data_IF_041567583167
#
_entry.id   IF_041567583167
#
_cell.length_a   1.000
_cell.length_b   1.000
_cell.length_c   1.000
_cell.angle_alpha   90.00
_cell.angle_beta   90.00
_cell.angle_gamma   90.00
#
_symmetry.space_group_name_H-M   'P 1'
#
loop_
_entity.id
_entity.type
_entity.pdbx_description
1 polymer ?
#
# COMPACT_ATOMS: atom_id res chain seq x y z
N UNK A 1 -7.15 6.82 15.56
CA UNK A 1 -5.95 8.18 15.63
C UNK A 1 -4.61 7.69 15.78
N UNK A 2 -4.03 6.19 15.98
CA UNK A 2 -3.01 5.88 16.33
C UNK A 2 -2.51 5.71 14.39
N UNK A 3 -2.97 5.19 13.32
CA UNK A 3 -2.92 4.88 11.94
C UNK A 3 -2.81 6.34 11.37
N UNK A 4 -3.54 7.72 11.47
CA UNK A 4 -3.46 8.78 10.74
C UNK A 4 -2.07 9.48 11.26
N UNK A 5 -1.41 9.02 12.36
CA UNK A 5 -0.39 9.33 12.47
C UNK A 5 0.64 8.73 11.83
N UNK A 6 0.47 7.57 11.69
CA UNK A 6 1.40 6.29 10.99
C UNK A 6 1.41 6.81 9.43
N UNK A 7 0.86 7.08 8.78
CA UNK A 7 0.62 7.47 7.44
C UNK A 7 1.08 9.08 7.32
N UNK A 8 0.48 10.22 8.54
CA UNK A 8 1.45 11.12 8.79
C UNK A 8 3.07 10.67 8.33
N UNK A 9 3.31 10.03 9.41
CA UNK A 9 5.09 9.61 9.38
C UNK A 9 5.57 9.10 8.44
N UNK A 10 4.77 7.76 7.63
CA UNK A 10 5.04 7.20 5.71
C UNK A 10 5.32 8.95 4.95
N UNK A 11 4.43 9.99 5.30
CA UNK A 11 4.22 11.27 4.51
C UNK A 11 5.91 11.71 4.45
N UNK A 12 5.55 12.18 5.31
CA UNK A 12 6.90 13.04 5.70
C UNK A 12 8.04 12.22 5.50
N UNK A 13 8.48 10.90 5.78
CA UNK A 13 9.41 10.35 5.40
C UNK A 13 9.73 10.04 3.78
N UNK A 14 8.48 9.81 3.00
CA UNK A 14 8.77 10.55 1.31
C UNK A 14 9.37 11.91 0.76
N UNK A 15 8.59 12.76 2.17
CA UNK A 15 9.61 14.32 1.51
C UNK A 15 10.56 14.67 2.05
N UNK A 16 11.26 14.05 2.65
CA UNK A 16 12.78 13.61 3.39
C UNK A 16 12.91 14.83 4.59
N UNK A 17 11.88 14.59 5.26
CA UNK A 17 11.49 15.04 6.77
C UNK A 17 11.63 14.50 7.73
N UNK A 18 12.96 13.91 7.83
CA UNK A 18 13.01 12.35 8.44
C UNK A 18 12.90 12.62 10.17
N UNK A 19 13.07 14.11 10.76
CA UNK A 19 12.86 14.25 12.33
C UNK A 19 11.09 14.51 12.24
N UNK A 20 10.70 15.01 11.30
CA UNK A 20 9.36 15.23 11.88
C UNK A 20 8.59 13.71 11.51
N UNK A 21 8.77 12.89 10.21
CA UNK A 21 8.45 11.84 10.27
C UNK A 21 8.39 10.71 11.70
N UNK A 22 9.91 10.75 12.49
CA UNK A 22 10.30 10.41 13.71
C UNK A 22 9.15 10.55 14.78
N UNK A 23 8.68 11.65 14.67
CA UNK A 23 7.97 12.21 15.66
C UNK A 23 6.55 11.80 15.81
N UNK A 24 6.06 11.32 14.47
CA UNK A 24 4.50 11.01 13.92
C UNK A 24 4.71 9.61 14.45
N UNK A 25 5.88 8.70 14.38
CA UNK A 25 5.81 7.59 14.74
C UNK A 25 6.59 6.75 15.95
N UNK A 26 6.82 7.90 16.77
CA UNK A 26 6.88 7.95 18.28
C UNK A 26 5.26 8.18 18.46
N UNK A 27 4.55 9.24 18.27
CA UNK A 27 3.40 9.04 19.01
C UNK A 27 2.22 8.22 18.02
N UNK A 28 2.40 7.34 17.12
CA UNK A 28 1.99 6.46 17.27
C UNK A 28 2.11 5.27 17.90
N UNK A 29 3.05 5.05 18.23
CA UNK A 29 4.33 3.91 18.91
C UNK A 29 3.13 3.75 20.36
N UNK A 30 3.34 5.47 21.01
CA UNK A 30 2.89 5.27 22.92
C UNK A 30 1.48 5.07 22.43
N UNK A 31 0.45 5.34 21.39
CA UNK A 31 -0.94 4.83 21.39
C UNK A 31 -1.40 3.77 21.09
N UNK A 32 -0.69 2.97 20.72
CA UNK A 32 -0.77 1.81 19.99
C UNK A 32 -0.52 0.97 21.02
N UNK A 33 0.70 1.33 21.87
CA UNK A 33 0.89 0.80 23.23
C UNK A 33 0.17 1.08 24.64
N UNK A 34 -0.79 2.32 24.79
CA UNK A 34 -1.69 2.45 25.69
C UNK A 34 -2.67 1.39 24.87
N UNK A 35 -2.95 1.03 23.39
CA UNK A 35 -4.06 0.25 23.31
C UNK A 35 -3.99 -1.53 23.18
N UNK A 36 -2.63 -1.85 23.50
CA UNK A 36 -2.09 -2.90 23.21
C UNK A 36 -2.60 -3.59 21.72
N UNK A 37 -2.29 -2.73 20.25
CA UNK A 37 -2.57 -3.14 19.27
C UNK A 37 -1.21 -3.76 18.92
N UNK A 38 -0.81 -4.76 19.25
CA UNK A 38 0.57 -5.68 18.64
C UNK A 38 1.15 -5.53 17.30
N UNK A 39 0.39 -5.66 16.43
CA UNK A 39 0.46 -5.44 15.43
C UNK A 39 1.16 -3.97 14.57
N UNK A 40 0.42 -3.34 15.09
CA UNK A 40 0.75 -1.65 14.85
C UNK A 40 1.89 -1.33 15.73
N UNK A 41 2.30 -1.61 16.67
CA UNK A 41 3.19 -1.62 17.47
C UNK A 41 4.52 -2.04 16.98
N UNK A 42 4.74 -3.45 16.20
CA UNK A 42 5.26 -3.99 15.54
C UNK A 42 5.71 -3.43 14.13
N UNK A 43 4.89 -2.38 13.56
CA UNK A 43 4.95 -1.64 12.51
C UNK A 43 5.63 -0.44 12.72
N UNK A 44 5.23 0.23 13.93
CA UNK A 44 5.82 1.60 14.14
C UNK A 44 7.68 1.19 14.57
N UNK A 45 7.98 0.49 15.19
CA UNK A 45 8.75 -0.17 15.67
C UNK A 45 9.88 -0.24 14.70
N UNK A 46 9.52 -1.09 13.95
CA UNK A 46 9.95 -1.21 12.10
C UNK A 46 10.42 0.03 11.28
N UNK A 47 9.45 0.89 11.38
CA UNK A 47 9.30 2.13 11.13
C UNK A 47 10.57 3.34 11.70
N UNK A 48 10.41 2.95 13.05
CA UNK A 48 11.44 3.99 14.12
C UNK A 48 13.10 3.59 13.91
N UNK A 49 13.17 2.09 13.33
CA UNK A 49 14.56 1.80 13.14
C UNK A 49 15.16 2.19 12.19
N UNK A 50 14.65 3.21 11.38
CA UNK A 50 14.91 4.13 10.25
C UNK A 50 15.68 5.21 10.65
N UNK A 51 15.04 5.77 11.63
CA UNK A 51 15.44 7.07 11.95
C UNK A 51 16.36 6.97 13.41
N UNK A 52 15.91 6.88 14.17
CA UNK A 52 16.45 7.20 15.35
C UNK A 52 18.00 6.26 15.95
N UNK A 53 19.07 7.51 16.55
CA UNK A 53 19.58 6.25 17.54
C UNK A 53 21.14 6.10 16.87
N UNK A 54 21.89 5.24 18.03
CA UNK A 54 22.91 4.42 17.30
C UNK A 54 22.55 3.15 16.72
N UNK A 55 23.23 2.15 16.25
CA UNK A 55 23.06 0.63 15.89
C UNK A 55 22.31 -0.05 16.87
N UNK A 56 22.57 -0.07 17.94
CA UNK A 56 22.46 -0.36 19.11
C UNK A 56 20.99 -0.42 19.26
N UNK A 57 20.14 1.01 19.44
CA UNK A 57 18.76 1.61 19.55
C UNK A 57 18.37 0.88 18.50
N UNK A 58 18.83 0.82 17.11
CA UNK A 58 17.97 0.37 16.01
C UNK A 58 17.56 -0.66 16.00
N UNK A 59 18.75 -1.93 16.53
CA UNK A 59 18.56 -2.96 16.84
C UNK A 59 17.40 -3.46 17.29
N UNK A 60 17.35 -2.78 18.92
CA UNK A 60 16.67 -3.19 20.06
C UNK A 60 14.98 -2.88 19.27
N UNK A 61 14.85 -2.09 18.77
CA UNK A 61 13.68 -2.13 17.62
C UNK A 61 13.28 -2.65 16.94
N UNK A 62 14.25 -3.17 16.32
CA UNK A 62 13.73 -4.46 15.20
C UNK A 62 14.02 -5.60 15.70
N UNK A 63 14.58 -6.17 17.41
CA UNK A 63 13.94 -7.41 17.99
C UNK A 63 12.85 -7.05 18.79
N UNK A 64 12.63 -6.58 19.75
CA UNK A 64 11.14 -6.16 20.20
C UNK A 64 10.13 -6.47 18.64
N UNK A 65 10.18 -6.12 17.82
CA UNK A 65 9.40 -6.07 16.92
C UNK A 65 9.32 -7.66 15.68
N UNK A 66 10.45 -8.51 15.52
CA UNK A 66 10.58 -9.27 15.27
C UNK A 66 10.18 -10.40 16.29
N UNK A 67 9.99 -9.97 17.73
CA UNK A 67 9.23 -10.83 18.94
C UNK A 67 8.20 -10.98 18.70
N UNK A 68 7.17 -9.89 18.41
CA UNK A 68 5.88 -9.33 18.42
C UNK A 68 5.14 -9.86 17.19
N UNK A 69 6.10 -10.06 15.49
CA UNK A 69 5.77 -10.70 15.14
C UNK A 69 6.19 -12.35 14.86
N UNK A 70 7.18 -12.94 15.26
CA UNK A 70 6.78 -14.06 15.74
C UNK A 70 5.56 -14.96 16.58
N UNK A 71 5.08 -14.15 17.56
CA UNK A 71 3.96 -13.84 17.60
C UNK A 71 2.62 -14.17 17.06
N UNK A 72 2.81 -13.17 16.34
CA UNK A 72 1.64 -13.12 14.92
C UNK A 72 1.45 -14.08 13.60
N UNK A 73 2.74 -14.84 14.01
CA UNK A 73 2.86 -15.37 12.83
C UNK A 73 2.93 -14.75 11.32
N UNK A 74 3.52 -13.40 11.25
CA UNK A 74 3.34 -12.31 10.42
C UNK A 74 5.33 -12.54 9.69
N UNK A 75 4.55 -13.44 8.60
CA UNK A 75 5.98 -13.75 7.88
C UNK A 75 6.52 -12.78 6.99
N UNK A 76 5.90 -11.80 6.22
CA UNK A 76 5.92 -10.51 5.58
C UNK A 76 6.76 -9.93 6.46
N UNK A 77 6.30 -9.22 7.98
CA UNK A 77 6.91 -8.32 8.67
C UNK A 77 8.21 -9.16 8.89
N UNK A 78 8.31 -10.02 9.24
CA UNK A 78 9.53 -11.03 9.84
C UNK A 78 10.74 -10.76 8.91
N UNK A 79 10.12 -11.17 7.20
CA UNK A 79 11.25 -11.05 6.23
C UNK A 79 11.73 -9.59 5.85
N UNK A 80 10.75 -8.51 6.41
CA UNK A 80 11.12 -6.88 6.23
C UNK A 80 11.89 -6.59 7.41
N UNK A 81 11.92 -7.09 8.60
CA UNK A 81 12.49 -6.63 10.28
C UNK A 81 13.81 -7.13 9.78
N UNK A 82 14.14 -8.98 9.44
CA UNK A 82 15.15 -9.33 9.32
C UNK A 82 15.70 -8.54 8.11
N UNK A 83 15.33 -8.42 6.79
CA UNK A 83 16.19 -7.05 5.78
C UNK A 83 16.57 -5.86 6.91
N UNK A 84 15.77 -5.48 7.24
CA UNK A 84 16.22 -4.08 7.89
C UNK A 84 17.14 -4.06 9.04
N UNK A 85 17.36 -5.83 10.08
CA UNK A 85 18.29 -5.87 10.82
C UNK A 85 20.03 -5.94 9.72
N UNK A 86 19.86 -6.82 8.72
CA UNK A 86 21.00 -7.30 7.81
C UNK A 86 21.71 -5.57 7.51
N UNK A 87 20.54 -4.68 7.10
CA UNK A 87 21.17 -3.44 6.89
C UNK A 87 21.79 -2.43 7.36
N UNK A 88 21.71 -2.50 9.31
CA UNK A 88 21.92 -2.12 10.41
C UNK A 88 22.87 -2.76 10.31
N UNK A 89 23.36 -4.00 10.30
CA UNK A 89 24.75 -4.50 10.69
C UNK A 89 25.71 -4.35 9.87
N UNK A 90 25.10 -4.33 8.33
CA UNK A 90 25.98 -3.70 7.19
C UNK A 90 26.68 -2.16 7.39
N UNK A 91 25.80 -1.27 8.10
CA UNK A 91 26.02 0.26 8.08
C UNK A 91 27.00 -0.25 9.71
N UNK A 92 27.14 -0.90 10.39
CA UNK A 92 27.99 -1.30 11.59
C UNK A 92 29.18 -2.31 11.21
N UNK A 93 29.67 -2.20 9.83
CA UNK A 93 30.43 -3.09 9.21
C UNK A 93 30.43 -4.73 10.01
N UNK A 94 29.39 -4.99 10.60
CA UNK A 94 29.11 -6.24 11.32
C UNK A 94 28.67 -7.75 10.40
N UNK A 95 29.80 -7.43 9.18
CA UNK A 95 29.02 -7.99 7.51
C UNK A 95 28.55 -9.64 8.01
N UNK A 96 29.10 -10.34 8.58
CA UNK A 96 28.84 -11.77 9.10
C UNK A 96 27.46 -11.76 9.47
N UNK A 97 26.96 -11.17 10.65
CA UNK A 97 25.89 -10.54 11.27
C UNK A 97 25.09 -10.31 9.89
N UNK A 98 25.08 -9.11 9.05
CA UNK A 98 24.13 -8.83 8.26
C UNK A 98 23.99 -10.10 7.21
N UNK A 99 24.89 -10.85 6.96
CA UNK A 99 24.75 -12.07 5.96
C UNK A 99 23.64 -13.42 6.63
N UNK A 100 24.13 -13.37 7.64
CA UNK A 100 23.17 -14.07 8.66
C UNK A 100 21.48 -13.75 8.62
N UNK A 101 21.40 -12.70 8.67
CA UNK A 101 20.00 -11.58 9.36
C UNK A 101 19.35 -11.94 8.03
N UNK A 102 20.38 -11.23 6.52
CA UNK A 102 20.15 -11.52 5.29
C UNK A 102 19.30 -12.54 4.54
N UNK A 103 20.02 -13.72 5.17
CA UNK A 103 19.67 -15.06 4.92
C UNK A 103 18.23 -15.48 5.47
N UNK A 104 18.00 -15.46 6.78
CA UNK A 104 16.76 -15.62 7.37
C UNK A 104 15.52 -14.50 6.38
N UNK A 105 15.93 -13.17 6.13
CA UNK A 105 15.19 -12.32 5.59
C UNK A 105 14.41 -12.87 4.31
N UNK A 106 15.33 -13.32 3.51
CA UNK A 106 15.29 -14.44 2.23
C UNK A 106 14.47 -15.59 2.59
N UNK A 107 14.46 -16.41 3.81
CA UNK A 107 13.66 -17.97 4.24
C UNK A 107 11.97 -17.09 4.70
N UNK A 108 12.00 -16.08 4.79
CA UNK A 108 10.84 -15.94 5.15
C UNK A 108 10.03 -15.02 3.74
N UNK A 109 10.54 -14.07 2.97
CA UNK A 109 10.13 -13.34 2.00
C UNK A 109 10.34 -14.83 0.89
N UNK A 110 10.86 -16.00 0.51
CA UNK A 110 11.04 -16.63 -0.23
C UNK A 110 9.83 -17.45 -0.03
N UNK A 111 9.16 -18.24 1.48
CA UNK A 111 8.45 -19.24 1.42
C UNK A 111 6.89 -18.75 1.37
N UNK A 112 6.56 -17.59 1.07
CA UNK A 112 5.97 -16.44 0.83
C UNK A 112 5.39 -16.17 -0.29
N UNK A 113 6.69 -16.07 -0.95
CA UNK A 113 6.75 -15.90 -2.63
C UNK A 113 6.40 -13.62 -2.66
N UNK A 114 7.24 -13.12 -1.35
CA UNK A 114 7.48 -11.96 -1.47
C UNK A 114 8.31 -11.17 -1.87
N UNK A 115 7.96 -10.98 -3.57
CA UNK A 115 9.23 -10.77 -4.47
C UNK A 115 9.73 -9.48 -4.03
N UNK A 116 9.26 -8.28 -3.86
CA UNK A 116 9.72 -7.02 -3.40
C UNK A 116 10.63 -7.30 -2.22
N UNK A 117 10.32 -7.97 -1.38
CA UNK A 117 11.37 -8.16 -0.02
C UNK A 117 12.53 -8.75 -0.48
N UNK A 118 12.32 -9.74 -1.73
CA UNK A 118 13.55 -10.55 -1.85
C UNK A 118 14.34 -9.79 -2.82
N UNK A 119 14.02 -8.25 -3.62
CA UNK A 119 14.41 -7.47 -4.72
C UNK A 119 15.28 -6.54 -3.28
N UNK A 120 14.64 -6.30 -2.23
CA UNK A 120 15.48 -5.61 -1.47
C UNK A 120 16.64 -6.56 -0.53
N UNK A 121 15.95 -7.48 -0.14
CA UNK A 121 17.37 -8.60 0.35
C UNK A 121 18.63 -8.82 -0.67
N UNK A 122 18.16 -9.19 -2.27
CA UNK A 122 19.38 -9.00 -3.17
C UNK A 122 20.12 -7.57 -2.89
N UNK A 123 19.80 -6.65 -2.99
CA UNK A 123 20.56 -5.22 -2.73
C UNK A 123 21.11 -5.14 -1.87
N UNK A 124 20.75 -5.62 -0.47
CA UNK A 124 21.81 -5.57 0.78
C UNK A 124 22.53 -6.99 1.01
N UNK A 125 22.32 -7.61 -0.01
CA UNK A 125 23.60 -9.02 -0.03
C UNK A 125 24.52 -8.66 -1.03
N UNK A 126 24.57 -8.05 -2.23
CA UNK A 126 24.96 -7.54 -2.73
C UNK A 126 25.61 -6.49 -2.75
N UNK A 127 25.61 -5.35 -1.64
CA UNK A 127 26.49 -4.35 -0.95
C UNK A 127 27.63 -4.66 0.42
N UNK A 128 26.78 -5.69 1.19
CA UNK A 128 27.65 -6.76 1.99
C UNK A 128 28.87 -7.74 1.33
N UNK A 129 28.64 -8.49 0.33
CA UNK A 129 29.68 -9.19 -0.45
C UNK A 129 30.52 -8.35 -1.01
N UNK A 130 29.98 -6.80 -1.79
CA UNK A 130 31.57 -5.98 -2.18
C UNK A 130 32.06 -4.99 -1.26
N UNK A 131 31.32 -5.13 0.07
CA UNK A 131 32.21 -4.31 1.13
C UNK A 131 33.38 -5.38 1.56
N UNK A 132 32.45 -7.17 1.61
CA UNK A 132 33.56 -8.24 2.30
C UNK A 132 35.26 -8.50 0.76
N UNK A 133 34.63 -7.91 -0.18
CA UNK A 133 35.77 -7.54 -1.06
C UNK A 133 35.12 -9.34 -2.28
N UNK A 134 34.05 -9.71 -1.64
CA UNK A 134 33.59 -10.78 -2.78
C UNK A 134 32.82 -9.76 -3.76
N UNK A 135 33.35 -9.61 -4.54
CA UNK A 135 32.79 -8.68 -6.11
C UNK A 135 31.93 -9.92 -6.66
N UNK A 136 32.41 -11.13 -7.15
CA UNK A 136 32.09 -12.06 -7.84
C UNK A 136 30.15 -12.32 -6.99
N UNK A 137 30.42 -12.81 -6.37
CA UNK A 137 28.84 -12.86 -5.26
C UNK A 137 28.33 -11.71 -5.24
N UNK A 138 28.71 -10.51 -5.19
CA UNK A 138 27.93 -8.75 -5.26
C UNK A 138 27.53 -9.04 -6.60
N UNK A 139 28.06 -9.33 -7.36
CA UNK A 139 27.99 -9.33 -9.37
C UNK A 139 26.41 -10.05 -9.46
N UNK A 140 27.02 -11.44 -8.80
CA UNK A 140 25.48 -12.39 -8.75
C UNK A 140 24.22 -12.16 -8.07
N UNK A 141 24.16 -11.41 -7.34
CA UNK A 141 23.25 -10.60 -6.37
C UNK A 141 23.13 -9.52 -6.70
N UNK A 142 23.36 -8.58 -7.43
CA UNK A 142 22.94 -7.46 -8.37
C UNK A 142 22.48 -7.63 -9.59
N UNK A 143 22.75 -8.75 -10.04
CA UNK A 143 22.14 -8.99 -11.43
C UNK A 143 20.70 -9.90 -11.25
N UNK A 144 20.89 -10.79 -9.80
CA UNK A 144 19.16 -11.31 -9.57
C UNK A 144 18.28 -10.21 -8.83
N UNK A 145 18.80 -8.97 -8.67
CA UNK A 145 17.91 -7.92 -8.18
C UNK A 145 17.92 -6.93 -10.03
N UNK A 146 18.56 -7.14 -10.23
CA UNK A 146 18.19 -6.43 -11.51
C UNK A 146 16.84 -6.95 -12.50
N UNK A 147 17.06 -8.49 -12.82
CA UNK A 147 16.50 -8.96 -13.07
C UNK A 147 14.73 -9.17 -12.55
N UNK A 148 14.57 -9.32 -10.91
CA UNK A 148 13.49 -9.34 -10.27
C UNK A 148 12.86 -8.32 -10.34
N UNK A 149 13.37 -7.12 -9.92
CA UNK A 149 13.34 -5.51 -10.07
C UNK A 149 12.97 -5.17 -11.83
N UNK A 150 12.81 -5.58 -12.88
CA UNK A 150 12.62 -4.93 -14.25
C UNK A 150 11.16 -5.61 -14.41
N UNK A 151 10.97 -7.30 -13.93
CA UNK A 151 9.81 -8.05 -13.52
C UNK A 151 8.44 -7.40 -13.00
N UNK A 152 8.87 -6.92 -11.93
CA UNK A 152 7.94 -6.23 -10.18
C UNK A 152 7.22 -4.83 -11.33
N UNK A 153 8.77 -4.08 -12.11
CA UNK A 153 8.10 -2.75 -12.36
C UNK A 153 6.92 -2.83 -13.90
N UNK A 154 7.63 -4.57 -14.25
CA UNK A 154 6.51 -4.30 -15.54
C UNK A 154 5.28 -4.87 -15.17
N UNK A 155 5.15 -5.65 -14.06
CA UNK A 155 4.01 -6.12 -13.11
C UNK A 155 2.89 -5.30 -12.95
N UNK A 156 3.48 -4.31 -12.34
CA UNK A 156 3.40 -3.31 -11.61
C UNK A 156 2.19 -2.19 -12.89
N UNK A 157 3.25 -1.72 -14.03
CA UNK A 157 2.61 -1.03 -15.03
C UNK A 157 1.48 -2.00 -15.63
N UNK A 158 1.23 -2.88 -15.60
CA UNK A 158 0.49 -3.95 -16.26
C UNK A 158 -0.32 -3.57 -15.14
N UNK A 159 -0.57 -3.93 -14.41
CA UNK A 159 -1.85 -3.77 -12.99
C UNK A 159 -2.06 -2.13 -12.79
N UNK A 160 -1.57 -1.15 -12.92
CA UNK A 160 -1.91 0.01 -13.38
C UNK A 160 -2.57 0.26 -14.30
N UNK A 161 -2.44 0.32 -15.68
CA UNK A 161 -3.16 0.22 -17.12
C UNK A 161 -4.42 -0.87 -16.62
N UNK A 162 -4.65 -1.88 -15.93
CA UNK A 162 -5.52 -2.55 -15.85
C UNK A 162 -6.97 -1.74 -14.73
N UNK A 163 -6.09 -1.52 -13.79
CA UNK A 163 -6.68 -0.22 -12.80
C UNK A 163 -7.27 1.08 -13.54
N UNK A 164 -6.82 1.31 -14.62
CA UNK A 164 -7.05 2.72 -15.31
C UNK A 164 -8.42 2.83 -16.47
N UNK A 165 -8.45 1.02 -17.13
CA UNK A 165 -8.90 0.58 -17.59
C UNK A 165 -10.45 0.04 -16.97
N UNK A 166 -10.67 -0.09 -16.07
CA UNK A 166 -11.31 -0.72 -14.68
C UNK A 166 -12.08 0.37 -14.29
N UNK A 167 -11.64 1.58 -13.91
CA UNK A 167 -11.79 2.62 -13.78
C UNK A 167 -13.19 3.84 -14.32
N UNK A 168 -12.21 3.44 -16.11
CA UNK A 168 -12.88 4.13 -16.91
C UNK A 168 -14.28 3.28 -17.59
N UNK A 169 -14.29 1.97 -17.35
CA UNK A 169 -15.46 1.40 -18.13
C UNK A 169 -16.54 1.11 -17.08
N UNK A 170 -16.11 1.43 -15.31
CA UNK A 170 -16.59 2.31 -14.78
C UNK A 170 -17.79 3.20 -14.32
N UNK A 171 -17.28 4.43 -14.75
CA UNK A 171 -17.57 5.81 -15.29
C UNK A 171 -18.52 5.76 -16.71
N UNK A 172 -17.89 5.20 -17.48
CA UNK A 172 -18.85 4.64 -18.63
C UNK A 172 -20.37 4.00 -18.48
N UNK A 173 -20.22 2.83 -17.47
CA UNK A 173 -21.67 2.33 -17.13
C UNK A 173 -22.36 3.46 -16.46
N UNK A 174 -22.03 4.12 -15.45
CA UNK A 174 -22.32 5.10 -14.92
C UNK A 174 -23.11 5.83 -15.33
N UNK A 175 -22.34 6.14 -16.24
CA UNK A 175 -23.05 7.67 -17.35
C UNK A 175 -23.98 7.10 -18.08
N UNK A 176 -23.97 5.46 -18.75
CA UNK A 176 -25.03 5.07 -19.45
C UNK A 176 -26.44 5.10 -18.66
N UNK A 177 -25.88 4.37 -17.49
CA UNK A 177 -27.26 4.57 -16.15
C UNK A 177 -27.88 5.88 -16.17
N UNK A 178 -27.35 6.85 -15.75
CA UNK A 178 -27.58 8.13 -15.97
C UNK A 178 -28.17 8.51 -16.62
N UNK A 179 -27.71 8.45 -17.75
CA UNK A 179 -28.45 8.79 -19.33
C UNK A 179 -29.99 7.66 -19.33
N UNK A 180 -30.02 6.64 -19.03
CA UNK A 180 -31.48 5.94 -18.80
C UNK A 180 -31.78 6.57 -18.73
N UNK A 181 -31.53 6.86 -17.11
CA UNK A 181 -32.89 7.44 -15.98
C UNK A 181 -33.44 8.67 -16.83
N UNK A 182 -32.30 9.19 -16.96
CA UNK A 182 -33.13 10.78 -17.97
C UNK A 182 -34.13 10.73 -19.17
N UNK A 183 -33.49 9.63 -19.83
CA UNK A 183 -34.50 9.36 -21.27
C UNK A 183 -36.09 8.61 -20.13
N UNK A 184 -35.74 7.84 -19.65
CA UNK A 184 -37.27 7.50 -18.98
C UNK A 184 -38.14 8.76 -18.01
N UNK A 185 -37.42 9.53 -17.06
CA UNK A 185 -37.99 10.47 -16.70
C UNK A 185 -38.82 11.52 -18.03
N UNK A 186 -38.10 11.74 -19.32
CA UNK A 186 -38.30 12.78 -20.22
C UNK A 186 -39.74 11.80 -20.53
N UNK A 187 -39.54 10.97 -21.39
CA UNK A 187 -40.53 9.75 -21.96
C UNK A 187 -41.75 9.79 -20.87
N UNK A 188 -41.70 9.47 -19.09
CA UNK A 188 -42.77 9.75 -18.51
C UNK A 188 -43.11 11.29 -18.61
N UNK A 189 -42.85 12.26 -18.55
CA UNK A 189 -43.38 13.59 -18.88
C UNK A 189 -43.97 13.92 -20.33
N UNK A 190 -43.84 13.40 -21.07
CA UNK A 190 -44.15 13.31 -22.38
C UNK A 190 -45.41 12.64 -22.12
N UNK A 191 -45.64 11.43 -21.55
CA UNK A 191 -46.77 10.52 -21.10
C UNK A 191 -47.94 11.32 -20.58
N UNK A 192 -47.27 11.60 -19.46
CA UNK A 192 -48.29 12.37 -18.46
C UNK A 192 -48.70 14.08 -19.54
N UNK A 193 -48.06 14.76 -20.26
CA UNK A 193 -48.59 15.68 -20.97
C UNK A 193 -49.32 15.66 -21.87
N UNK A 194 -49.40 14.16 -22.71
CA UNK A 194 -50.26 13.86 -23.37
C UNK A 194 -51.71 13.46 -22.91
N UNK A 195 -51.79 12.67 -21.38
CA UNK A 195 -52.93 12.07 -20.29
C UNK A 195 -53.69 13.52 -20.17
N UNK A 196 -52.93 14.52 -19.77
CA UNK A 196 -53.45 15.79 -19.38
C UNK A 196 -54.44 16.94 -20.82
N UNK A 197 -53.60 16.38 -21.94
CA UNK A 197 -53.89 17.08 -22.81
C UNK A 197 -55.26 16.66 -23.39
N UNK A 198 -54.90 15.08 -23.54
CA UNK A 198 -56.39 14.57 -23.68
C UNK A 198 -57.57 14.75 -22.47
N UNK A 199 -57.21 14.46 -21.50
CA UNK A 199 -58.58 15.46 -20.88
C UNK A 199 -59.11 16.67 -20.66
N UNK A 200 -58.03 17.53 -21.45
CA UNK A 200 -58.80 18.58 -22.01
C UNK A 200 -59.16 19.01 -23.05
N UNK A 201 -58.97 18.18 -23.68
CA UNK A 201 -59.85 17.88 -25.12
C UNK A 201 -61.24 17.37 -24.87
N UNK A 202 -61.13 16.42 -23.82
CA UNK A 202 -62.67 15.65 -23.58
C UNK A 202 -63.50 16.64 -22.67
N UNK A 203 -62.73 17.45 -21.44
CA UNK A 203 -63.52 18.92 -21.31
C UNK A 203 -64.21 20.06 -21.77
N UNK A 204 -63.28 20.41 -23.28
CA UNK A 204 -63.83 21.16 -24.09
C UNK A 204 -64.99 20.57 -25.08
N UNK A 205 -65.36 19.33 -25.45
CA UNK A 205 -65.70 18.63 -26.10
C UNK A 205 -67.32 18.40 -25.43
N UNK A 206 -67.31 18.29 -23.86
CA UNK A 206 -68.60 17.55 -23.29
C UNK A 206 -68.98 19.33 -22.67
N UNK A 207 -68.46 20.22 -22.50
CA UNK A 207 -68.60 21.84 -22.49
C UNK A 207 -69.37 22.23 -23.36
N UNK A 208 -69.15 21.84 -24.97
CA UNK A 208 -69.69 22.54 -26.02
C UNK A 208 -70.73 21.16 -26.40
N UNK A 209 -70.98 20.05 -25.66
CA UNK A 209 -72.36 19.10 -26.29
C UNK A 209 -73.31 19.88 -25.03
N UNK A 210 -73.36 20.35 -24.31
CA UNK A 210 -74.05 20.74 -23.01
C UNK A 210 -74.40 22.42 -23.15
N UNK A 211 -74.02 23.03 -24.42
CA UNK A 211 -74.42 24.19 -24.42
C UNK A 211 -74.97 24.30 -25.89
N UNK A 212 -75.15 23.12 -26.66
CA UNK A 212 -76.37 22.59 -27.60
C UNK A 212 -77.55 22.59 -27.31
#
# INVERSE_FOLDING_TARGET
VAGCYNERGVMHHFMSEFTVAERFFQRALAINRAQRNLKEIATNLNNLCLYRGNTEEKLSFIQEAITINKNLDAQWSLGENYNNMGKQYYYDKQYSKALEALHKAYEYAHNIGARELICDNYEYSSMVYAAIGDYAQAYKYLDKRYHLGKELQSSNKLRNIEQEISYKRYQDQKYATEMQEQTYKIELLKRNLWLLGSVLILRIAFSIFLYK
#
